data_IF_040711225051
#
_entry.id   IF_040711225051
#
_cell.length_a   1.000
_cell.length_b   1.000
_cell.length_c   1.000
_cell.angle_alpha   90.00
_cell.angle_beta   90.00
_cell.angle_gamma   90.00
#
_symmetry.space_group_name_H-M   'P 1'
#
loop_
_entity.id
_entity.type
_entity.pdbx_description
1 polymer ?
#
# COMPACT_ATOMS: atom_id res chain seq x y z
N UNK A 1 -2.75 1.17 -10.58
CA UNK A 1 -3.49 0.32 -9.32
C UNK A 1 -4.76 -0.53 -9.66
N UNK A 2 -5.36 -0.34 -10.93
CA UNK A 2 -6.52 -1.52 -11.26
C UNK A 2 -5.23 -2.88 -11.81
N UNK A 3 -4.42 -2.47 -12.22
CA UNK A 3 -3.92 -4.08 -12.59
C UNK A 3 -3.43 -5.29 -10.69
N UNK A 4 -2.98 -4.36 -10.38
CA UNK A 4 -2.64 -5.08 -8.81
C UNK A 4 -3.71 -4.99 -8.19
N UNK A 5 -4.35 -4.63 -8.46
CA UNK A 5 -6.15 -4.84 -7.55
C UNK A 5 -6.64 -5.97 -8.41
N UNK A 6 -6.64 -6.13 -9.61
CA UNK A 6 -7.39 -7.70 -10.06
C UNK A 6 -6.21 -9.06 -10.42
N UNK A 7 -5.09 -8.37 -10.12
CA UNK A 7 -4.34 -9.73 -9.01
C UNK A 7 -4.52 -10.18 -7.89
N UNK A 8 -4.86 -9.49 -7.29
CA UNK A 8 -5.35 -9.57 -5.33
C UNK A 8 -6.70 -10.38 -5.60
N UNK A 9 -7.85 -9.96 -6.06
CA UNK A 9 -9.14 -10.23 -6.48
C UNK A 9 -8.91 -11.50 -6.76
N UNK A 10 -8.24 -12.08 -8.13
CA UNK A 10 -8.00 -13.18 -8.81
C UNK A 10 -7.29 -14.52 -7.63
N UNK A 11 -6.43 -13.96 -6.94
CA UNK A 11 -5.95 -14.65 -6.20
C UNK A 11 -6.81 -15.34 -4.60
N UNK A 12 -7.25 -14.33 -4.34
CA UNK A 12 -8.30 -14.42 -2.98
C UNK A 12 -9.71 -14.56 -3.31
N UNK A 13 -10.09 -16.17 -3.87
CA UNK A 13 -11.18 -16.48 -3.92
C UNK A 13 -12.48 -16.27 -2.90
N UNK A 14 -12.79 -15.08 -2.83
CA UNK A 14 -13.93 -14.75 -2.08
C UNK A 14 -15.57 -14.94 -3.00
N UNK A 15 -16.56 -15.49 -2.37
CA UNK A 15 -17.64 -15.60 -2.47
C UNK A 15 -18.46 -14.18 -2.28
N UNK A 16 -18.49 -13.51 -3.30
CA UNK A 16 -19.66 -12.31 -3.12
C UNK A 16 -20.91 -12.63 -2.37
N UNK A 17 -21.48 -13.59 -2.70
CA UNK A 17 -22.51 -14.24 -2.44
C UNK A 17 -23.15 -13.96 -1.06
N UNK A 18 -22.53 -14.01 -0.06
CA UNK A 18 -22.59 -14.05 1.29
C UNK A 18 -22.44 -12.63 2.01
N UNK A 19 -21.47 -12.32 1.85
CA UNK A 19 -21.21 -10.57 1.67
C UNK A 19 -22.65 -9.63 1.49
N UNK A 20 -22.78 -10.38 0.63
CA UNK A 20 -24.41 -9.21 -0.42
C UNK A 20 -25.06 -9.28 0.46
N UNK A 21 -24.90 -10.62 1.70
CA UNK A 21 -26.58 -10.69 2.33
C UNK A 21 -26.44 -9.32 3.30
N UNK A 22 -25.74 -9.62 4.09
CA UNK A 22 -25.67 -8.07 5.13
C UNK A 22 -25.66 -6.70 4.39
N UNK A 23 -25.17 -6.25 3.08
CA UNK A 23 -25.40 -5.48 2.67
C UNK A 23 -26.58 -4.72 2.21
N UNK A 24 -27.62 -6.03 2.25
CA UNK A 24 -28.77 -5.49 1.21
C UNK A 24 -29.97 -5.08 2.00
N UNK A 25 -29.73 -5.17 3.51
CA UNK A 25 -30.52 -4.49 4.62
C UNK A 25 -30.22 -3.11 5.00
N UNK A 26 -28.91 -2.77 4.55
CA UNK A 26 -29.09 -1.03 4.73
C UNK A 26 -28.82 -0.12 3.09
N UNK A 27 -28.71 -0.75 1.96
CA UNK A 27 -29.44 0.09 0.54
C UNK A 27 -30.52 0.97 1.21
N UNK A 28 -31.43 0.88 1.74
CA UNK A 28 -32.41 1.86 1.62
C UNK A 28 -31.99 2.89 2.40
N UNK A 29 -31.01 2.84 3.30
CA UNK A 29 -30.73 3.80 4.56
C UNK A 29 -28.87 4.00 3.57
N UNK A 30 -28.70 3.59 2.73
CA UNK A 30 -27.83 4.57 2.06
C UNK A 30 -28.10 5.05 0.49
N UNK A 31 -28.67 4.54 0.29
CA UNK A 31 -29.71 5.42 -0.79
C UNK A 31 -30.19 6.60 -0.09
N UNK A 32 -30.87 6.66 0.65
CA UNK A 32 -31.36 7.96 1.13
C UNK A 32 -30.39 9.06 1.67
N UNK A 33 -29.11 8.39 2.33
CA UNK A 33 -27.86 8.98 3.01
C UNK A 33 -26.84 10.01 1.20
N UNK A 34 -27.04 9.22 0.51
CA UNK A 34 -26.26 9.30 -0.74
C UNK A 34 -27.71 10.11 -1.83
N UNK A 35 -28.85 10.30 -1.62
CA UNK A 35 -29.76 10.84 -1.97
C UNK A 35 -29.76 11.99 -1.34
N UNK A 36 -29.53 12.76 -0.34
CA UNK A 36 -29.17 13.84 0.82
C UNK A 36 -28.14 14.66 0.00
N UNK A 37 -26.94 14.05 0.00
CA UNK A 37 -25.30 14.28 -0.55
C UNK A 37 -25.59 14.73 -1.63
N UNK A 38 -26.44 13.93 -2.61
CA UNK A 38 -26.41 14.25 -4.46
C UNK A 38 -27.11 15.51 -4.65
N UNK A 39 -28.31 15.74 -3.65
CA UNK A 39 -29.09 17.01 -3.11
C UNK A 39 -28.68 18.18 -3.34
N UNK A 40 -27.58 18.19 -2.26
CA UNK A 40 -26.94 18.86 -1.19
C UNK A 40 -25.48 20.00 -2.29
N UNK A 41 -24.92 18.34 -3.33
CA UNK A 41 -23.95 19.14 -4.36
C UNK A 41 -24.68 19.91 -5.85
N UNK A 42 -25.93 19.29 -5.77
CA UNK A 42 -26.95 19.86 -6.60
C UNK A 42 -27.11 21.23 -6.60
N UNK A 43 -27.58 21.48 -5.00
CA UNK A 43 -28.14 22.57 -4.47
C UNK A 43 -26.99 24.15 -4.33
N UNK A 44 -25.11 23.41 -4.20
CA UNK A 44 -24.64 23.87 -4.33
C UNK A 44 -24.13 24.48 -5.65
N UNK A 45 -24.03 23.30 -6.62
CA UNK A 45 -23.70 23.41 -7.93
C UNK A 45 -24.78 24.85 -8.37
N UNK A 46 -26.04 24.55 -8.36
CA UNK A 46 -26.95 25.62 -8.50
C UNK A 46 -27.09 27.28 -7.93
N UNK A 47 -26.79 26.98 -6.41
CA UNK A 47 -26.58 28.85 -6.13
C UNK A 47 -24.96 28.90 -5.83
N UNK A 48 -24.21 28.40 -6.44
CA UNK A 48 -22.95 28.90 -7.13
C UNK A 48 -23.31 29.94 -8.11
N UNK A 49 -23.06 31.52 -7.81
CA UNK A 49 -22.73 32.35 -8.20
C UNK A 49 -21.58 32.36 -8.56
N UNK A 50 -21.65 32.50 -9.77
CA UNK A 50 -20.02 32.77 -10.88
C UNK A 50 -19.29 34.02 -10.24
N UNK A 51 -18.79 34.58 -8.89
CA UNK A 51 -17.96 35.77 -8.93
C UNK A 51 -17.58 36.64 -10.49
N UNK A 52 -18.66 37.66 -10.59
CA UNK A 52 -18.06 38.29 -11.94
C UNK A 52 -17.21 38.63 -12.68
N UNK A 53 -16.06 38.73 -11.45
CA UNK A 53 -14.50 38.89 -11.70
C UNK A 53 -14.00 37.84 -11.61
N UNK A 54 -14.60 36.23 -11.96
CA UNK A 54 -13.84 35.04 -12.23
C UNK A 54 -14.17 35.11 -13.69
N UNK A 55 -15.07 35.91 -14.17
CA UNK A 55 -15.51 35.79 -15.49
C UNK A 55 -14.26 36.55 -16.43
N UNK A 56 -13.87 37.57 -16.01
CA UNK A 56 -13.25 38.71 -16.89
C UNK A 56 -11.71 38.34 -16.43
N UNK A 57 -11.16 37.49 -15.71
CA UNK A 57 -10.23 37.18 -15.37
C UNK A 57 -8.94 36.78 -16.54
N UNK A 58 -8.93 37.71 -17.37
CA UNK A 58 -7.86 37.98 -18.67
C UNK A 58 -6.64 37.44 -18.17
N UNK A 59 -6.19 37.15 -16.85
CA UNK A 59 -4.73 36.56 -16.71
C UNK A 59 -5.03 34.66 -17.22
N UNK A 60 -5.82 34.33 -17.03
CA UNK A 60 -5.74 32.94 -16.97
C UNK A 60 -5.28 32.55 -18.65
N UNK A 61 -6.05 33.77 -19.63
CA UNK A 61 -5.97 33.77 -20.94
C UNK A 61 -4.15 34.17 -21.49
N UNK A 62 -4.11 34.80 -20.48
CA UNK A 62 -2.77 35.41 -20.95
C UNK A 62 -1.60 34.35 -20.33
N UNK A 63 -1.97 33.67 -19.72
CA UNK A 63 -0.96 32.15 -18.81
C UNK A 63 -1.27 31.68 -20.08
N UNK A 64 -2.06 30.95 -20.78
CA UNK A 64 -2.21 30.00 -21.99
C UNK A 64 -1.53 30.59 -22.82
N UNK A 65 -1.38 31.48 -23.10
CA UNK A 65 -0.43 32.43 -24.22
C UNK A 65 0.71 32.14 -24.46
N UNK A 66 1.60 32.00 -23.36
CA UNK A 66 3.01 31.94 -22.98
C UNK A 66 3.92 30.94 -23.75
N UNK A 67 2.96 29.76 -23.96
CA UNK A 67 4.36 28.85 -24.92
C UNK A 67 4.80 27.24 -23.93
N UNK A 68 4.81 27.71 -22.83
CA UNK A 68 5.22 26.77 -22.01
C UNK A 68 4.57 25.57 -22.07
N UNK A 69 5.38 24.61 -22.26
CA UNK A 69 4.22 23.44 -22.33
C UNK A 69 3.60 22.70 -20.98
N UNK A 70 2.46 22.23 -20.44
CA UNK A 70 1.85 21.99 -19.38
C UNK A 70 2.85 21.11 -18.29
N UNK A 71 3.54 20.33 -18.88
CA UNK A 71 4.39 20.02 -18.05
C UNK A 71 5.79 20.59 -17.52
N UNK A 72 5.99 21.62 -18.25
CA UNK A 72 7.22 22.55 -17.97
C UNK A 72 6.18 23.62 -16.55
N UNK A 73 5.30 24.38 -16.64
CA UNK A 73 4.69 24.93 -16.08
C UNK A 73 4.20 24.26 -14.65
N UNK A 74 3.75 22.84 -14.42
CA UNK A 74 3.36 22.19 -13.68
C UNK A 74 5.24 21.85 -12.62
N UNK A 75 5.97 21.26 -13.36
CA UNK A 75 7.48 21.33 -12.80
C UNK A 75 7.86 22.45 -12.44
N UNK A 76 7.87 23.75 -12.69
CA UNK A 76 8.52 24.60 -12.15
C UNK A 76 8.03 24.80 -11.02
N UNK A 77 6.48 24.93 -10.42
CA UNK A 77 5.15 25.07 -9.14
C UNK A 77 6.05 23.85 -8.45
N UNK A 78 6.13 22.76 -9.04
CA UNK A 78 6.09 21.42 -8.06
C UNK A 78 7.75 21.87 -7.52
N UNK A 79 8.06 22.12 -7.98
CA UNK A 79 10.02 22.08 -7.66
C UNK A 79 10.45 23.83 -7.05
N UNK A 80 9.42 24.70 -7.01
CA UNK A 80 9.80 25.96 -6.62
C UNK A 80 8.63 26.05 -4.88
N UNK A 81 7.56 25.97 -5.38
CA UNK A 81 6.54 26.13 -4.22
C UNK A 81 6.16 25.14 -3.60
N UNK A 82 6.06 23.71 -4.11
CA UNK A 82 5.54 22.74 -2.87
C UNK A 82 6.81 21.71 -3.17
N UNK A 83 8.02 22.35 -3.37
CA UNK A 83 8.79 21.19 -2.94
C UNK A 83 9.14 20.60 -1.94
N UNK A 84 8.42 20.78 -0.48
CA UNK A 84 8.00 20.12 0.91
C UNK A 84 7.31 18.82 0.51
N UNK A 85 5.74 19.22 0.08
CA UNK A 85 4.63 18.41 -0.12
C UNK A 85 5.26 17.07 -1.28
N UNK A 86 6.14 17.72 -2.29
CA UNK A 86 6.49 16.84 -3.36
C UNK A 86 7.73 15.75 -2.71
N UNK A 87 8.65 16.33 -1.80
CA UNK A 87 9.53 16.12 -0.98
C UNK A 87 8.60 14.46 -0.01
N UNK A 88 7.79 15.13 0.59
CA UNK A 88 6.87 13.76 1.64
C UNK A 88 6.40 12.83 1.00
N UNK A 89 5.51 13.20 -0.41
CA UNK A 89 4.74 11.85 -0.93
C UNK A 89 6.11 11.30 -1.35
N UNK A 90 7.45 11.63 -1.69
CA UNK A 90 8.58 10.40 -1.95
C UNK A 90 8.98 9.58 -0.75
N UNK A 91 9.25 10.42 0.36
CA UNK A 91 8.68 9.56 1.62
C UNK A 91 7.65 8.51 1.81
N UNK A 92 6.52 8.86 1.90
CA UNK A 92 5.19 8.18 2.03
C UNK A 92 5.68 6.64 0.31
N UNK A 93 5.70 7.13 -0.64
CA UNK A 93 6.12 5.85 -1.40
C UNK A 93 7.38 5.00 -1.06
N UNK A 94 8.03 5.82 -0.05
CA UNK A 94 9.32 4.67 0.12
C UNK A 94 8.94 3.71 1.68
N UNK A 95 8.42 4.27 2.34
CA UNK A 95 7.63 3.65 3.17
C UNK A 95 6.28 2.49 2.69
N UNK A 96 5.61 3.13 1.67
CA UNK A 96 4.73 1.96 1.44
C UNK A 96 5.30 0.94 0.60
N UNK A 97 6.49 1.28 0.14
CA UNK A 97 6.88 0.32 -1.14
C UNK A 97 7.82 -1.16 0.40
N UNK A 98 8.53 -0.37 1.55
CA UNK A 98 9.01 -0.96 2.36
C UNK A 98 8.41 -2.13 3.47
N UNK A 99 6.71 -1.14 3.54
CA UNK A 99 5.39 -1.96 3.83
C UNK A 99 5.53 -2.89 3.27
N UNK A 100 4.81 -2.73 1.52
CA UNK A 100 4.38 -3.92 1.08
C UNK A 100 5.67 -5.13 1.57
N UNK A 101 6.93 -4.73 0.71
CA UNK A 101 7.95 -6.17 1.09
C UNK A 101 7.97 -6.82 2.07
N UNK A 102 7.68 -5.84 3.42
CA UNK A 102 8.09 -6.52 4.93
C UNK A 102 6.93 -7.67 4.93
N UNK A 103 5.75 -6.75 4.66
CA UNK A 103 4.27 -7.63 4.67
C UNK A 103 3.87 -9.19 4.29
N UNK A 104 4.87 -8.90 3.04
CA UNK A 104 4.65 -10.50 1.84
C UNK A 104 5.96 -10.86 2.22
N UNK A 105 6.86 -10.18 3.15
CA UNK A 105 8.31 -11.23 3.28
C UNK A 105 7.98 -12.59 4.32
N UNK A 106 7.67 -13.89 3.15
CA UNK A 106 7.45 -14.96 3.64
C UNK A 106 8.83 -15.32 4.31
N UNK A 107 8.88 -16.19 5.85
CA UNK A 107 10.56 -16.56 6.15
C UNK A 107 9.78 -17.72 6.17
N UNK A 108 10.95 -18.54 5.16
CA UNK A 108 11.09 -20.18 5.04
C UNK A 108 11.49 -21.04 6.56
N UNK A 109 10.38 -21.26 7.31
CA UNK A 109 10.73 -22.16 8.26
C UNK A 109 11.80 -23.59 8.22
N UNK A 110 12.08 -24.14 7.10
CA UNK A 110 12.47 -25.38 6.50
C UNK A 110 13.66 -24.85 6.16
N UNK A 111 14.47 -23.68 6.60
CA UNK A 111 15.71 -23.76 6.51
C UNK A 111 16.46 -23.51 7.48
N UNK A 112 17.98 -24.72 7.95
CA UNK A 112 18.12 -24.76 9.08
C UNK A 112 19.27 -23.64 8.84
N UNK A 113 19.38 -22.76 10.01
CA UNK A 113 20.44 -21.38 10.06
C UNK A 113 21.41 -21.77 10.85
N UNK A 114 22.82 -21.05 10.57
CA UNK A 114 23.63 -21.21 11.37
C UNK A 114 23.46 -20.32 12.37
N UNK A 115 23.59 -20.10 13.48
CA UNK A 115 23.71 -19.76 14.51
C UNK A 115 25.23 -19.63 15.14
N UNK A 116 26.01 -18.81 14.51
CA UNK A 116 27.51 -18.64 15.01
C UNK A 116 27.73 -18.88 16.29
N UNK A 117 27.50 -18.33 17.15
CA UNK A 117 27.52 -18.13 18.70
C UNK A 117 27.37 -19.51 19.40
N UNK A 118 26.04 -19.97 18.94
CA UNK A 118 25.86 -21.72 19.23
C UNK A 118 26.45 -22.71 18.75
N UNK A 119 27.09 -22.09 17.50
CA UNK A 119 28.43 -23.80 17.21
C UNK A 119 29.50 -23.18 17.94
N UNK A 120 29.84 -21.86 18.36
CA UNK A 120 31.59 -21.87 18.88
C UNK A 120 31.45 -21.78 20.12
N UNK A 121 30.27 -21.93 20.92
CA UNK A 121 30.11 -22.01 22.06
C UNK A 121 30.04 -23.38 22.64
N UNK A 122 29.95 -24.44 21.45
CA UNK A 122 29.61 -26.18 22.12
C UNK A 122 30.85 -26.60 22.09
N UNK A 123 30.25 -27.18 23.61
CA UNK A 123 30.84 -28.34 24.42
C UNK A 123 31.20 -29.58 24.00
N UNK A 124 32.20 -30.46 24.11
CA UNK A 124 32.82 -31.77 23.78
C UNK A 124 31.35 -33.03 24.21
N UNK A 125 30.69 -32.63 25.64
CA UNK A 125 29.84 -32.98 25.68
C UNK A 125 28.35 -33.07 24.90
N UNK A 126 28.07 -32.27 24.41
CA UNK A 126 27.54 -31.74 23.41
C UNK A 126 27.52 -32.14 21.95
N UNK A 127 28.41 -33.02 21.45
CA UNK A 127 29.25 -32.96 20.31
C UNK A 127 29.40 -34.40 20.42
N UNK A 128 30.00 -35.35 20.96
CA UNK A 128 30.06 -36.51 20.94
C UNK A 128 30.24 -37.33 22.58
N UNK A 129 29.15 -38.58 22.18
CA UNK A 129 28.83 -39.74 23.46
C UNK A 129 29.69 -40.68 22.68
N UNK A 130 30.66 -41.02 24.29
CA UNK A 130 31.86 -42.00 24.54
C UNK A 130 31.04 -43.16 24.87
N UNK A 131 30.61 -44.12 23.99
CA UNK A 131 29.92 -45.26 24.41
C UNK A 131 31.50 -46.63 24.39
N UNK A 132 31.11 -47.63 25.55
CA UNK A 132 32.06 -48.40 25.42
C UNK A 132 31.13 -49.45 25.04
N UNK A 133 32.12 -50.10 23.95
CA UNK A 133 31.46 -51.32 23.13
C UNK A 133 32.25 -52.82 23.24
N UNK A 134 31.58 -53.92 23.75
CA UNK A 134 32.11 -54.97 23.71
C UNK A 134 32.63 -55.74 22.48
N UNK A 135 33.74 -56.33 22.05
CA UNK A 135 34.54 -56.79 21.35
C UNK A 135 33.41 -57.67 20.82
N UNK A 136 32.60 -57.72 19.25
CA UNK A 136 31.54 -58.36 18.74
C UNK A 136 30.22 -57.91 18.97
N UNK A 137 30.11 -57.06 19.83
CA UNK A 137 28.91 -56.50 20.17
C UNK A 137 28.25 -55.04 19.10
N UNK A 138 27.61 -55.44 18.04
CA UNK A 138 27.22 -54.21 17.31
C UNK A 138 27.10 -52.89 18.61
N UNK A 139 26.92 -51.32 17.67
CA UNK A 139 26.42 -49.93 18.56
C UNK A 139 24.86 -49.90 18.19
N UNK A 140 24.53 -50.04 18.70
CA UNK A 140 22.89 -49.08 18.82
C UNK A 140 23.09 -47.99 18.42
N UNK A 141 22.36 -47.29 17.70
CA UNK A 141 22.80 -45.81 16.93
C UNK A 141 21.58 -44.79 17.26
#
# INVERSE_FOLDING_TARGET
VAVLFMFVVMMLDISFADLRKGAMQFIPLGLAIGGILLVELFALYTSWDFAPEAINNTDVAAIAGQGDSNTEALGKILYTDYVFPFQVSGLILLVSMIGAIVLTHRRRADVLRQRVGDQVERTQGQSMEIKQVKVGAGVDV
#
